data_IF_472840718955
#
_entry.id   IF_472840718955
#
_cell.length_a   1.000
_cell.length_b   1.000
_cell.length_c   1.000
_cell.angle_alpha   90.00
_cell.angle_beta   90.00
_cell.angle_gamma   90.00
#
_symmetry.space_group_name_H-M   'P 1'
#
loop_
_entity.id
_entity.type
_entity.pdbx_description
1 polymer ?
#
# COMPACT_ATOMS: atom_id res chain seq x y z
N UNK A 1 -12.43 13.66 -24.10
CA UNK A 1 -13.19 13.18 -23.00
C UNK A 1 -12.55 13.07 -21.97
N UNK A 2 -13.49 13.68 -20.42
CA UNK A 2 -12.68 14.07 -19.57
C UNK A 2 -12.99 13.13 -18.44
N UNK A 3 -11.96 12.64 -17.48
CA UNK A 3 -12.22 11.78 -16.59
C UNK A 3 -13.39 11.32 -16.03
N UNK A 4 -14.25 12.13 -15.88
CA UNK A 4 -15.55 11.40 -15.02
C UNK A 4 -16.44 10.84 -16.75
N UNK A 5 -16.64 11.70 -17.71
CA UNK A 5 -17.01 10.65 -18.78
C UNK A 5 -16.48 9.33 -19.24
N UNK A 6 -15.51 9.32 -18.87
CA UNK A 6 -14.53 7.84 -19.26
C UNK A 6 -15.17 6.61 -18.15
N UNK A 7 -14.78 7.24 -16.64
CA UNK A 7 -15.52 6.55 -16.08
C UNK A 7 -16.74 5.82 -16.19
N UNK A 8 -17.70 6.98 -16.11
CA UNK A 8 -19.01 7.02 -16.02
C UNK A 8 -19.42 5.73 -17.32
N UNK A 9 -18.59 5.92 -18.38
CA UNK A 9 -18.82 4.99 -19.72
C UNK A 9 -18.40 3.53 -19.50
N UNK A 10 -18.08 3.47 -17.92
CA UNK A 10 -17.52 1.73 -18.33
C UNK A 10 -17.31 1.30 -16.46
N UNK A 11 -17.48 2.14 -15.57
CA UNK A 11 -17.81 1.58 -14.12
C UNK A 11 -19.11 1.11 -14.08
N UNK A 12 -19.60 0.56 -12.73
CA UNK A 12 -20.53 0.05 -12.43
C UNK A 12 -21.41 1.15 -11.46
N UNK A 13 -20.34 2.11 -11.21
CA UNK A 13 -20.80 3.78 -10.82
C UNK A 13 -20.44 5.02 -11.43
N UNK A 14 -21.43 5.76 -10.98
CA UNK A 14 -21.42 6.88 -12.01
C UNK A 14 -21.26 8.16 -11.15
N UNK A 15 -20.65 9.20 -11.59
CA UNK A 15 -20.47 10.37 -10.65
C UNK A 15 -21.75 11.79 -10.96
N UNK A 16 -22.74 11.65 -10.20
CA UNK A 16 -23.78 12.97 -10.59
C UNK A 16 -23.09 14.09 -10.31
N UNK A 17 -23.66 15.79 -10.78
CA UNK A 17 -22.90 16.87 -10.34
C UNK A 17 -24.02 16.97 -9.03
N UNK A 18 -23.85 17.49 -7.90
CA UNK A 18 -24.52 17.95 -6.43
C UNK A 18 -23.92 19.11 -6.62
N UNK A 19 -25.26 20.13 -6.32
CA UNK A 19 -25.01 21.06 -5.75
C UNK A 19 -25.06 21.61 -4.08
N UNK A 20 -23.39 21.86 -4.16
CA UNK A 20 -23.46 22.03 -2.19
C UNK A 20 -22.71 23.38 -2.24
N UNK A 21 -23.85 24.40 -2.09
CA UNK A 21 -23.25 25.86 -1.08
C UNK A 21 -22.93 26.71 -2.49
N UNK A 22 -23.56 26.73 -3.23
CA UNK A 22 -23.34 27.36 -5.01
C UNK A 22 -21.81 26.84 -5.46
N UNK A 23 -21.41 25.53 -5.25
CA UNK A 23 -19.96 25.28 -5.76
C UNK A 23 -20.50 23.56 -6.53
N UNK A 24 -20.37 23.06 -7.55
CA UNK A 24 -20.61 21.96 -8.21
C UNK A 24 -19.85 21.00 -7.77
N UNK A 25 -20.45 20.30 -6.61
CA UNK A 25 -19.41 18.71 -6.09
C UNK A 25 -19.99 17.88 -7.36
N UNK A 26 -19.62 16.49 -6.78
CA UNK A 26 -19.77 15.47 -7.49
C UNK A 26 -20.16 13.99 -6.60
N UNK A 27 -21.37 13.42 -6.66
CA UNK A 27 -21.77 12.10 -5.55
C UNK A 27 -21.59 11.07 -6.61
N UNK A 28 -20.30 9.98 -5.89
CA UNK A 28 -20.47 9.00 -6.31
C UNK A 28 -21.97 7.54 -6.15
N UNK A 29 -22.51 7.15 -7.02
CA UNK A 29 -23.77 6.65 -6.75
C UNK A 29 -23.67 5.34 -7.71
N UNK A 30 -24.11 4.46 -7.15
CA UNK A 30 -24.49 2.83 -7.93
C UNK A 30 -25.13 3.13 -8.79
N UNK A 31 -24.94 2.77 -10.10
CA UNK A 31 -26.14 2.49 -11.10
C UNK A 31 -27.15 2.36 -10.78
N UNK A 32 -28.34 2.60 -11.62
CA UNK A 32 -29.89 1.51 -11.62
C UNK A 32 -29.88 -0.20 -12.04
N UNK A 33 -30.39 -0.94 -11.23
CA UNK A 33 -30.23 -2.28 -11.57
C UNK A 33 -30.20 -2.69 -12.86
N UNK A 34 -30.96 -2.24 -13.87
CA UNK A 34 -30.93 -2.55 -15.63
C UNK A 34 -29.84 -2.12 -16.03
N UNK A 35 -28.85 -1.07 -15.74
CA UNK A 35 -27.86 -0.47 -16.33
C UNK A 35 -26.75 -1.77 -15.57
N UNK A 36 -26.80 -1.92 -14.41
CA UNK A 36 -25.71 -2.81 -13.97
C UNK A 36 -25.51 -4.23 -14.38
N UNK A 37 -27.19 -4.77 -14.38
CA UNK A 37 -27.01 -5.99 -15.51
C UNK A 37 -26.63 -6.10 -17.09
N UNK A 38 -26.40 -4.75 -17.96
CA UNK A 38 -25.94 -4.78 -19.09
C UNK A 38 -24.44 -4.19 -19.24
N UNK A 39 -23.84 -4.24 -18.16
CA UNK A 39 -22.47 -3.87 -18.16
C UNK A 39 -21.84 -5.00 -16.92
N UNK A 40 -22.39 -6.44 -16.87
CA UNK A 40 -22.11 -7.37 -15.77
C UNK A 40 -21.42 -7.13 -14.98
N UNK A 41 -22.10 -6.44 -14.27
CA UNK A 41 -21.89 -5.81 -12.99
C UNK A 41 -21.60 -6.48 -11.58
N UNK A 42 -20.60 -7.05 -10.91
CA UNK A 42 -20.73 -7.84 -10.23
C UNK A 42 -19.47 -7.75 -8.69
N UNK A 43 -20.05 -8.58 -7.90
CA UNK A 43 -18.96 -8.62 -6.93
C UNK A 43 -17.58 -9.59 -7.36
N UNK A 44 -16.46 -9.12 -7.47
CA UNK A 44 -15.76 -10.15 -7.87
C UNK A 44 -14.44 -9.67 -7.42
N UNK A 45 -13.82 -11.15 -7.24
CA UNK A 45 -12.32 -11.63 -7.03
C UNK A 45 -11.48 -10.46 -7.41
N UNK A 46 -10.35 -10.23 -6.31
CA UNK A 46 -9.14 -9.31 -6.72
C UNK A 46 -8.82 -9.93 -7.91
N UNK A 47 -8.27 -9.43 -8.96
CA UNK A 47 -7.35 -9.54 -10.27
C UNK A 47 -5.94 -8.61 -9.85
N UNK A 48 -6.09 -8.18 -9.51
CA UNK A 48 -4.78 -7.06 -8.66
C UNK A 48 -4.72 -7.12 -7.15
N UNK A 49 -3.57 -7.26 -6.24
CA UNK A 49 -3.48 -7.11 -5.13
C UNK A 49 -2.04 -6.50 -5.19
N UNK A 50 -2.38 -5.36 -3.98
CA UNK A 50 -1.29 -4.42 -3.75
C UNK A 50 -1.03 -5.36 -2.00
N UNK A 51 -0.22 -5.89 -2.34
CA UNK A 51 0.72 -6.91 -1.01
C UNK A 51 1.28 -5.99 -0.18
N UNK A 52 1.75 -4.76 -0.04
CA UNK A 52 3.20 -4.35 1.00
C UNK A 52 3.56 -2.97 0.69
N UNK A 53 4.76 -2.58 1.82
CA UNK A 53 4.65 -2.88 2.97
C UNK A 53 4.16 -1.90 3.44
N UNK A 54 4.00 -2.17 4.81
CA UNK A 54 3.73 -1.45 5.91
C UNK A 54 4.54 -0.14 5.96
N UNK A 55 4.10 0.93 5.71
CA UNK A 55 4.56 2.27 5.69
C UNK A 55 5.24 2.52 4.66
N UNK A 56 5.05 1.51 3.07
CA UNK A 56 5.34 1.62 2.06
C UNK A 56 5.08 2.42 0.55
N UNK A 57 4.36 3.41 1.61
CA UNK A 57 2.76 3.93 0.74
C UNK A 57 1.74 3.52 -0.02
N UNK A 58 1.31 2.38 0.72
CA UNK A 58 0.20 1.28 -0.49
C UNK A 58 -1.38 1.84 0.16
N UNK A 59 -1.46 3.00 0.56
CA UNK A 59 -2.69 3.44 1.03
C UNK A 59 -2.89 4.73 -0.26
N UNK A 60 -1.72 5.50 -0.67
CA UNK A 60 -1.19 6.47 -1.42
C UNK A 60 -1.69 5.77 -2.64
N UNK A 61 -0.86 4.52 -2.96
CA UNK A 61 -0.88 3.60 -4.34
C UNK A 61 -2.25 3.30 -5.17
N UNK A 62 -3.37 2.41 -3.45
CA UNK A 62 -4.56 1.72 -4.14
C UNK A 62 -5.25 2.96 -4.48
N UNK A 63 -5.49 4.13 -3.59
CA UNK A 63 -6.53 5.68 -3.64
C UNK A 63 -5.69 6.19 -5.71
N UNK A 64 -4.43 6.31 -5.94
CA UNK A 64 -4.27 6.37 -7.17
C UNK A 64 -4.29 6.23 -7.99
N UNK A 65 -4.21 4.57 -8.01
CA UNK A 65 -4.63 3.75 -8.82
C UNK A 65 -5.59 3.70 -9.42
N UNK A 66 -7.05 3.77 -8.12
CA UNK A 66 -8.43 4.08 -8.55
C UNK A 66 -8.90 5.56 -9.13
N UNK A 67 -7.77 6.75 -9.38
CA UNK A 67 -8.36 7.20 -10.33
C UNK A 67 -8.38 6.32 -11.81
N UNK A 68 -7.51 5.48 -12.20
CA UNK A 68 -8.20 4.82 -13.22
C UNK A 68 -9.63 3.94 -13.52
N UNK A 69 -10.35 4.33 -14.72
CA UNK A 69 -11.64 3.83 -15.20
C UNK A 69 -11.80 2.59 -15.10
N UNK A 70 -10.61 1.82 -15.38
CA UNK A 70 -10.57 0.28 -15.94
C UNK A 70 -10.01 -0.16 -14.51
N UNK A 71 -10.24 0.53 -13.35
CA UNK A 71 -9.71 -0.26 -11.79
C UNK A 71 -11.04 0.05 -11.01
N UNK A 72 -11.95 -1.11 -10.31
CA UNK A 72 -12.69 -1.12 -9.34
C UNK A 72 -11.81 -1.11 -8.22
N UNK A 73 -11.55 -0.03 -7.22
CA UNK A 73 -10.54 -0.05 -6.01
C UNK A 73 -11.56 -0.11 -5.08
N UNK A 74 -11.32 -1.59 -4.10
CA UNK A 74 -11.96 -1.77 -3.02
C UNK A 74 -11.05 -1.31 -1.18
N UNK A 75 -11.48 -0.44 -1.09
CA UNK A 75 -10.16 0.16 0.19
C UNK A 75 -10.27 -0.55 1.25
N UNK A 76 -8.81 -1.42 2.06
CA UNK A 76 -8.55 -2.87 2.47
C UNK A 76 -9.72 -3.21 3.35
N UNK A 77 -10.18 -4.46 2.59
CA UNK A 77 -10.89 -5.15 3.59
C UNK A 77 -9.90 -6.03 3.61
N UNK A 78 -9.26 -6.11 4.95
CA UNK A 78 -8.40 -7.13 5.17
C UNK A 78 -9.32 -8.12 4.85
N UNK A 79 -9.06 -9.77 4.26
CA UNK A 79 -9.59 -11.04 4.30
C UNK A 79 -9.19 -11.31 5.94
N UNK A 80 -10.26 -11.56 6.59
CA UNK A 80 -9.94 -11.80 7.96
C UNK A 80 -8.89 -13.09 8.34
N UNK A 81 -8.17 -13.56 8.80
CA UNK A 81 -6.80 -14.43 9.63
C UNK A 81 -6.98 -15.70 9.21
N UNK A 82 -7.90 -16.40 8.27
CA UNK A 82 -8.10 -17.23 7.29
C UNK A 82 -8.93 -17.16 6.09
N UNK A 83 -8.77 -17.13 4.85
CA UNK A 83 -9.96 -17.31 3.71
C UNK A 83 -10.12 -18.72 3.41
N UNK A 84 -11.30 -19.45 3.70
CA UNK A 84 -11.73 -20.31 3.85
C UNK A 84 -12.97 -20.13 2.39
N UNK A 85 -13.53 -21.48 2.35
CA UNK A 85 -14.51 -21.48 1.33
C UNK A 85 -15.42 -20.72 1.95
N UNK A 86 -15.69 -21.28 3.22
CA UNK A 86 -16.98 -20.24 4.06
C UNK A 86 -17.27 -18.73 4.22
N UNK A 87 -15.59 -18.43 4.36
CA UNK A 87 -15.31 -16.83 4.11
C UNK A 87 -15.30 -16.30 2.85
N UNK A 88 -15.17 -16.68 1.80
CA UNK A 88 -14.60 -16.48 0.75
C UNK A 88 -16.35 -15.54 0.17
N UNK A 89 -17.01 -16.08 0.11
CA UNK A 89 -18.18 -15.33 -0.65
C UNK A 89 -18.48 -14.16 0.60
N UNK A 90 -18.54 -14.16 1.77
CA UNK A 90 -18.56 -12.64 2.86
C UNK A 90 -17.27 -11.80 2.38
N UNK A 91 -16.24 -12.29 2.08
CA UNK A 91 -15.09 -11.54 1.33
C UNK A 91 -15.30 -11.19 0.23
N UNK A 92 -15.88 -11.53 -0.30
CA UNK A 92 -16.14 -11.54 -1.86
C UNK A 92 -17.16 -10.46 -1.77
N UNK A 93 -18.11 -10.66 -1.14
CA UNK A 93 -19.37 -9.41 -0.28
C UNK A 93 -18.62 -8.38 -0.11
N UNK A 94 -17.46 -7.95 0.43
CA UNK A 94 -17.16 -6.94 0.79
C UNK A 94 -16.73 -5.83 -0.09
N UNK A 95 -15.93 -6.56 -1.43
CA UNK A 95 -15.83 -5.69 -2.57
C UNK A 95 -16.78 -4.30 -3.73
N UNK A 96 -16.11 -3.86 -3.98
CA UNK A 96 -16.87 -2.82 -5.13
C UNK A 96 -17.74 -3.88 -6.29
N UNK A 97 -18.69 -3.15 -7.03
CA UNK A 97 -18.82 -3.66 -8.12
C UNK A 97 -17.90 -3.48 -9.17
N UNK A 98 -17.57 -4.48 -10.05
CA UNK A 98 -16.72 -4.65 -10.82
C UNK A 98 -17.08 -4.71 -12.36
N UNK A 99 -17.27 -4.28 -13.27
CA UNK A 99 -17.92 -4.13 -14.82
C UNK A 99 -16.81 -5.59 -15.58
N UNK A 100 -17.24 -6.00 -16.55
CA UNK A 100 -16.52 -6.38 -17.67
C UNK A 100 -15.37 -6.07 -18.39
N UNK A 101 -15.30 -4.39 -18.22
CA UNK A 101 -14.15 -3.65 -18.44
C UNK A 101 -12.93 -2.78 -17.45
N UNK A 102 -13.25 -3.67 -16.24
CA UNK A 102 -12.40 -2.97 -14.92
C UNK A 102 -12.14 -4.34 -14.26
N UNK A 103 -10.70 -4.57 -13.79
CA UNK A 103 -9.81 -5.32 -12.62
C UNK A 103 -10.45 -4.71 -11.44
N UNK A 104 -10.93 -5.89 -10.59
CA UNK A 104 -10.93 -5.74 -9.20
C UNK A 104 -9.55 -5.71 -8.52
N UNK A 105 -9.38 -4.77 -7.94
CA UNK A 105 -8.29 -4.15 -7.44
C UNK A 105 -8.43 -4.24 -5.70
N UNK A 106 -7.84 -4.61 -4.74
CA UNK A 106 -7.99 -4.57 -3.20
C UNK A 106 -6.21 -4.79 -2.66
N UNK A 107 -5.88 -4.24 -1.50
CA UNK A 107 -4.84 -4.54 -0.93
C UNK A 107 -4.33 -4.12 0.37
N UNK A 108 -3.83 -4.87 1.46
CA UNK A 108 -3.44 -4.46 2.52
C UNK A 108 -1.61 -4.87 2.81
N UNK A 109 -1.58 -3.97 3.51
CA UNK A 109 0.17 -3.51 3.83
C UNK A 109 0.72 -5.03 4.30
N UNK A 110 -0.59 -5.72 4.80
CA UNK A 110 0.04 -7.21 6.17
C UNK A 110 0.39 -8.13 5.33
N UNK A 111 -0.64 -8.14 3.85
CA UNK A 111 -0.26 -9.76 3.35
C UNK A 111 1.41 -9.86 2.72
N UNK A 112 2.43 -8.96 2.93
CA UNK A 112 3.91 -9.30 2.71
C UNK A 112 4.35 -9.89 4.15
N UNK A 113 4.01 -9.27 4.92
CA UNK A 113 5.02 -9.00 6.52
C UNK A 113 4.65 -10.93 6.88
N UNK A 114 6.24 -11.49 7.45
CA UNK A 114 6.43 -12.16 7.06
C UNK A 114 5.72 -13.90 6.77
N UNK A 115 5.68 -13.69 5.38
CA UNK A 115 5.53 -14.24 3.89
C UNK A 115 4.34 -15.99 4.22
N UNK A 116 3.08 -15.10 5.34
CA UNK A 116 2.37 -16.05 5.66
C UNK A 116 2.19 -17.11 4.79
N UNK A 117 2.29 -18.33 5.13
CA UNK A 117 1.17 -19.61 3.93
C UNK A 117 -0.21 -19.19 3.34
N UNK A 118 -0.72 -18.78 4.28
CA UNK A 118 -2.25 -18.01 4.34
C UNK A 118 -2.36 -17.22 2.75
N UNK A 119 -1.08 -16.22 3.00
CA UNK A 119 -1.60 -15.22 1.82
C UNK A 119 -1.08 -16.12 0.42
N UNK A 120 -0.32 -17.40 0.37
CA UNK A 120 -0.19 -18.08 -0.90
C UNK A 120 -1.12 -19.44 -1.33
N UNK A 121 -1.77 -19.65 -0.08
CA UNK A 121 -2.86 -20.93 0.27
C UNK A 121 -4.19 -19.92 -0.50
N UNK A 122 -4.26 -18.77 -0.37
CA UNK A 122 -5.65 -17.92 -0.95
C UNK A 122 -5.35 -18.03 -2.44
N UNK A 123 -4.13 -17.11 -2.45
CA UNK A 123 -3.63 -16.79 -3.94
C UNK A 123 -4.16 -17.82 -4.69
N UNK A 124 -3.48 -19.15 -4.47
CA UNK A 124 -3.11 -20.20 -5.18
C UNK A 124 -4.74 -21.28 -5.38
N UNK A 125 -5.90 -20.73 -4.39
CA UNK A 125 -6.65 -21.75 -4.29
C UNK A 125 -7.69 -20.66 -4.62
N UNK A 126 -8.18 -19.58 -4.65
CA UNK A 126 -9.36 -18.45 -4.28
C UNK A 126 -8.90 -17.44 -5.57
N UNK A 127 -8.19 -16.89 -5.60
CA UNK A 127 -7.94 -15.77 -6.78
C UNK A 127 -7.51 -16.23 -8.62
N UNK A 128 -7.82 -15.58 -8.94
CA UNK A 128 -7.54 -16.64 -10.26
C UNK A 128 -6.30 -16.62 -11.14
N UNK A 129 -6.18 -16.96 -12.23
CA UNK A 129 -4.86 -17.79 -12.63
C UNK A 129 -4.19 -16.27 -12.71
N UNK A 130 -4.35 -15.29 -13.66
CA UNK A 130 -4.03 -14.32 -13.75
C UNK A 130 -3.71 -12.62 -12.51
N UNK A 131 -3.90 -13.38 -11.99
CA UNK A 131 -3.97 -12.32 -10.30
C UNK A 131 -2.37 -11.78 -10.10
N UNK A 132 -1.89 -10.52 -10.54
CA UNK A 132 -0.86 -9.72 -10.36
C UNK A 132 -0.87 -9.49 -9.10
N UNK A 133 0.03 -8.84 -8.45
CA UNK A 133 1.18 -8.31 -6.96
C UNK A 133 1.80 -7.20 -7.49
N UNK A 134 1.54 -6.25 -6.50
CA UNK A 134 1.95 -5.15 -6.50
C UNK A 134 3.02 -5.03 -5.05
N UNK A 135 3.92 -4.86 -5.06
CA UNK A 135 4.98 -4.80 -3.76
C UNK A 135 5.48 -3.31 -3.31
N UNK A 136 5.18 -2.69 -3.12
CA UNK A 136 5.80 -1.26 -2.81
C UNK A 136 7.01 -1.40 -1.45
N UNK A 137 8.54 -1.47 -1.78
CA UNK A 137 9.65 -1.03 -1.16
C UNK A 137 9.62 -0.20 -0.58
N UNK A 138 10.21 0.28 0.97
CA UNK A 138 11.05 1.86 0.66
C UNK A 138 11.99 1.27 1.75
N UNK A 139 13.12 2.28 1.99
CA UNK A 139 13.85 2.37 2.58
C UNK A 139 13.93 1.78 4.34
N UNK A 140 14.35 0.65 4.21
CA UNK A 140 13.62 -0.30 5.41
C UNK A 140 13.88 0.71 6.56
N UNK A 141 14.83 1.39 6.90
CA UNK A 141 14.86 2.14 8.13
C UNK A 141 14.19 3.18 7.98
N UNK A 142 13.72 4.22 7.19
CA UNK A 142 12.68 5.06 6.96
C UNK A 142 11.53 4.76 7.30
N UNK A 143 11.00 2.92 6.92
CA UNK A 143 9.90 2.71 6.88
C UNK A 143 9.78 1.77 8.26
N UNK A 144 10.91 1.46 9.08
CA UNK A 144 10.63 1.36 10.58
C UNK A 144 10.13 2.56 11.23
N UNK A 145 11.14 3.73 10.98
CA UNK A 145 10.89 4.83 11.78
C UNK A 145 9.48 5.28 12.00
N UNK A 146 9.09 5.45 10.70
CA UNK A 146 7.74 5.77 10.14
C UNK A 146 6.63 4.52 10.52
N UNK A 147 6.44 3.34 11.13
CA UNK A 147 5.96 2.41 11.67
C UNK A 147 5.77 2.93 13.14
N UNK A 148 7.36 2.98 14.25
CA UNK A 148 7.16 3.37 14.95
C UNK A 148 6.52 4.57 15.46
N UNK A 149 6.57 5.84 14.70
CA UNK A 149 5.91 6.84 15.03
C UNK A 149 4.06 6.77 14.65
N UNK A 150 4.02 5.93 13.95
CA UNK A 150 2.18 4.90 13.92
C UNK A 150 1.94 4.36 14.89
N UNK A 151 2.62 3.61 15.07
CA UNK A 151 2.14 2.28 16.08
C UNK A 151 2.38 3.34 17.63
N UNK A 152 3.24 3.93 17.86
CA UNK A 152 3.24 4.88 19.51
C UNK A 152 2.08 5.63 19.29
N UNK A 153 1.48 6.40 17.94
CA UNK A 153 0.47 6.74 18.08
C UNK A 153 -0.93 6.47 18.13
N UNK A 154 -0.55 5.25 17.63
CA UNK A 154 -2.16 4.57 17.88
C UNK A 154 -2.29 4.16 19.23
N UNK A 155 -1.21 3.42 20.08
CA UNK A 155 -0.77 3.28 21.35
C UNK A 155 -1.36 4.13 22.36
N UNK A 156 -0.69 5.60 21.83
CA UNK A 156 -1.42 6.95 22.72
C UNK A 156 -2.70 7.08 22.69
N UNK A 157 -3.33 6.38 21.28
CA UNK A 157 -5.03 7.00 21.28
C UNK A 157 -5.76 5.74 22.59
N UNK A 158 -4.93 4.51 22.91
CA UNK A 158 -5.88 3.42 23.36
C UNK A 158 -5.17 3.40 25.01
N UNK A 159 -6.37 2.80 25.81
CA UNK A 159 -6.07 3.09 27.76
C UNK A 159 -6.18 1.62 27.60
N UNK A 160 -5.21 1.41 29.04
CA UNK A 160 -5.71 0.09 29.80
C UNK A 160 -5.11 -1.47 29.12
N UNK A 161 -5.73 -2.30 29.50
CA UNK A 161 -5.50 -3.50 28.65
C UNK A 161 -5.50 -3.66 26.69
N UNK A 162 -6.26 -2.95 26.20
CA UNK A 162 -6.14 -2.71 25.13
C UNK A 162 -4.76 -1.86 24.27
N UNK A 163 -4.63 -0.88 25.24
CA UNK A 163 -3.06 -0.22 25.10
C UNK A 163 -1.74 -1.26 24.99
N UNK A 164 -2.04 -2.21 26.38
CA UNK A 164 -0.84 -3.01 26.21
C UNK A 164 -1.17 -4.37 25.63
N UNK A 165 -2.09 -4.41 24.70
CA UNK A 165 -2.32 -5.74 23.93
C UNK A 165 -1.88 -5.16 22.44
N UNK A 166 -1.73 -3.82 22.44
CA UNK A 166 -1.66 -3.55 21.10
C UNK A 166 -0.17 -3.51 21.04
N UNK A 167 0.51 -3.11 22.02
CA UNK A 167 2.06 -2.65 22.30
C UNK A 167 2.88 -4.03 22.38
N UNK A 168 2.41 -4.84 22.80
CA UNK A 168 2.66 -6.70 22.58
C UNK A 168 2.39 -6.83 21.40
N UNK A 169 1.37 -6.95 20.67
CA UNK A 169 1.38 -7.17 19.41
C UNK A 169 2.32 -6.81 18.69
N UNK A 170 2.46 -5.29 18.40
CA UNK A 170 3.34 -4.09 17.55
C UNK A 170 4.88 -4.88 18.11
N UNK A 171 5.04 -5.25 19.23
CA UNK A 171 6.35 -5.23 19.49
C UNK A 171 6.69 -4.03 20.63
N UNK A 172 6.30 -2.75 20.52
CA UNK A 172 6.75 -1.56 20.94
C UNK A 172 7.37 -1.87 22.41
N UNK A 173 8.25 -1.15 22.93
CA UNK A 173 8.79 -1.08 24.34
C UNK A 173 9.06 0.33 24.94
N UNK A 174 8.08 1.61 24.45
CA UNK A 174 8.24 3.01 24.88
C UNK A 174 9.07 3.34 24.00
N UNK A 175 10.68 3.50 24.29
CA UNK A 175 11.39 4.29 23.14
C UNK A 175 12.13 3.40 22.24
N UNK A 176 12.43 4.02 21.31
CA UNK A 176 12.71 3.49 19.85
C UNK A 176 14.24 2.64 20.14
N UNK A 177 15.02 3.23 20.43
CA UNK A 177 16.15 2.23 21.39
C UNK A 177 15.94 0.93 22.13
N UNK A 178 14.80 1.10 22.86
CA UNK A 178 14.39 -0.37 23.44
C UNK A 178 13.93 -1.15 22.60
N UNK A 179 12.68 -0.81 21.86
CA UNK A 179 11.63 -1.55 20.35
C UNK A 179 12.68 -1.81 19.35
N UNK A 180 13.75 -1.61 19.08
CA UNK A 180 14.75 -1.99 18.27
C UNK A 180 16.01 -2.77 18.45
N UNK A 181 16.22 -2.29 19.93
CA UNK A 181 17.21 -2.83 20.19
C UNK A 181 17.37 -4.14 21.21
N UNK A 182 18.34 -5.36 21.59
CA UNK A 182 18.19 -6.47 22.30
C UNK A 182 19.13 -5.76 23.41
N UNK A 183 19.11 -6.65 24.78
CA UNK A 183 19.37 -6.11 26.00
C UNK A 183 21.16 -5.98 25.99
N UNK A 184 21.55 -6.58 25.14
CA UNK A 184 23.13 -6.53 24.78
C UNK A 184 23.54 -5.13 23.84
N UNK A 185 22.21 -4.06 22.89
CA UNK A 185 22.67 -3.14 22.83
C UNK A 185 22.72 -3.44 20.99
N UNK A 186 22.54 -4.49 20.57
CA UNK A 186 22.24 -5.17 19.04
C UNK A 186 20.99 -4.64 19.03
N UNK A 187 20.84 -4.71 17.17
CA UNK A 187 19.49 -4.56 16.50
C UNK A 187 18.92 -5.63 16.77
N UNK A 188 17.67 -6.10 17.47
CA UNK A 188 16.89 -6.72 17.51
C UNK A 188 16.46 -7.57 16.53
N UNK A 189 16.81 -8.42 15.12
CA UNK A 189 16.00 -8.70 14.26
C UNK A 189 14.56 -10.04 14.57
N UNK A 190 14.26 -10.12 15.73
CA UNK A 190 12.91 -10.72 16.53
C UNK A 190 12.08 -9.79 16.82
N UNK A 191 12.36 -8.15 17.03
CA UNK A 191 11.58 -7.30 16.81
C UNK A 191 11.22 -6.74 15.76
N UNK A 192 8.90 -7.32 15.74
CA UNK A 192 8.59 -7.04 14.32
C UNK A 192 8.58 -6.10 13.52
N UNK A 193 8.89 -4.93 14.23
CA UNK A 193 9.30 -4.21 13.06
C UNK A 193 10.31 -4.05 12.50
N UNK A 194 11.59 -4.57 13.40
CA UNK A 194 12.86 -5.06 12.28
C UNK A 194 12.52 -5.91 11.28
N UNK A 195 12.24 -7.20 11.62
CA UNK A 195 12.07 -8.22 10.77
C UNK A 195 10.87 -7.81 9.64
N UNK A 196 10.02 -7.20 9.75
CA UNK A 196 9.11 -6.12 8.31
C UNK A 196 10.12 -5.77 7.19
N UNK A 197 11.08 -5.02 7.84
CA UNK A 197 12.59 -4.56 6.96
C UNK A 197 13.43 -5.33 6.19
N UNK A 198 13.65 -6.52 6.69
CA UNK A 198 14.23 -7.61 6.02
C UNK A 198 13.72 -8.02 4.74
N UNK A 199 13.32 -7.30 3.84
CA UNK A 199 12.11 -7.94 2.50
C UNK A 199 12.57 -8.86 1.55
N UNK A 200 14.26 -9.31 1.91
CA UNK A 200 14.79 -10.25 1.13
C UNK A 200 14.42 -11.66 1.50
N UNK A 201 14.12 -11.88 3.10
CA UNK A 201 13.50 -13.08 3.23
C UNK A 201 12.08 -13.35 2.91
N UNK A 202 11.07 -12.63 2.92
CA UNK A 202 9.59 -12.54 2.51
C UNK A 202 9.54 -12.95 0.78
N UNK A 203 10.23 -11.99 0.38
CA UNK A 203 10.64 -12.18 -1.42
C UNK A 203 11.07 -13.25 -1.43
N UNK A 204 11.99 -14.11 -0.89
CA UNK A 204 12.15 -15.30 -1.52
C UNK A 204 11.31 -16.30 -1.65
N UNK A 205 10.31 -16.31 0.14
CA UNK A 205 9.30 -17.60 0.10
C UNK A 205 8.00 -16.95 -1.29
N UNK A 206 8.06 -15.79 -1.20
CA UNK A 206 7.15 -15.29 -2.14
C UNK A 206 7.36 -15.34 -3.49
N UNK A 207 8.64 -15.14 -4.52
CA UNK A 207 9.08 -15.78 -4.79
C UNK A 207 8.72 -17.80 -5.47
N UNK A 208 9.27 -18.57 -4.54
CA UNK A 208 9.10 -20.01 -4.44
C UNK A 208 7.29 -20.59 -4.96
N UNK A 209 6.62 -19.41 -4.56
CA UNK A 209 5.29 -19.75 -4.38
C UNK A 209 4.17 -18.67 -5.95
N UNK A 210 4.83 -17.88 -6.26
CA UNK A 210 4.40 -17.00 -7.23
C UNK A 210 5.22 -16.28 -8.29
N UNK A 211 4.94 -16.80 -9.72
CA UNK A 211 6.06 -16.42 -10.66
C UNK A 211 6.47 -15.16 -10.54
N UNK A 212 7.43 -14.35 -10.88
CA UNK A 212 7.95 -13.07 -10.93
C UNK A 212 7.12 -12.49 -11.88
N UNK A 213 7.02 -12.50 -12.85
CA UNK A 213 6.41 -11.84 -13.72
C UNK A 213 4.69 -11.41 -13.47
N UNK A 214 3.87 -12.00 -12.47
CA UNK A 214 3.14 -11.78 -11.64
C UNK A 214 3.28 -10.85 -10.52
N UNK A 215 4.35 -10.44 -10.56
CA UNK A 215 5.35 -9.41 -9.24
C UNK A 215 5.67 -7.94 -10.05
N UNK A 216 5.40 -6.79 -9.46
CA UNK A 216 5.64 -5.84 -9.78
C UNK A 216 6.34 -5.16 -8.39
N UNK A 217 7.56 -4.99 -8.53
CA UNK A 217 8.09 -4.15 -7.38
C UNK A 217 8.55 -2.71 -7.35
N UNK A 218 7.92 -1.92 -6.67
CA UNK A 218 7.81 0.02 -6.84
C UNK A 218 8.58 0.34 -5.39
N UNK A 219 9.47 1.35 -6.14
CA UNK A 219 10.11 1.91 -5.30
C UNK A 219 9.38 3.01 -4.36
N UNK A 220 8.90 3.29 -3.03
CA UNK A 220 8.22 3.64 -2.14
C UNK A 220 8.49 5.14 -2.09
N UNK A 221 10.06 4.75 -1.99
CA UNK A 221 10.51 6.43 -1.64
C UNK A 221 10.66 7.44 -3.16
N UNK A 222 10.65 6.48 -4.24
CA UNK A 222 10.25 7.90 -5.34
C UNK A 222 8.80 7.75 -5.76
N UNK A 223 7.98 6.75 -5.67
CA UNK A 223 6.67 7.31 -5.42
C UNK A 223 6.41 7.95 -4.42
N UNK A 224 6.93 8.03 -3.37
CA UNK A 224 6.24 9.74 -2.04
C UNK A 224 7.03 10.69 -2.99
N UNK A 225 7.77 10.83 -3.85
CA UNK A 225 8.63 12.16 -4.24
C UNK A 225 7.82 12.37 -5.40
N UNK A 226 7.11 11.16 -6.53
CA UNK A 226 6.35 11.31 -7.35
C UNK A 226 5.73 10.36 -7.91
N UNK A 227 4.31 10.13 -7.29
CA UNK A 227 3.59 9.17 -7.94
C UNK A 227 4.08 8.40 -9.56
N UNK A 228 4.07 9.92 -10.31
CA UNK A 228 2.97 9.58 -11.75
C UNK A 228 4.15 8.47 -12.64
N UNK A 229 5.61 8.59 -12.31
CA UNK A 229 6.41 7.58 -12.82
C UNK A 229 5.88 5.87 -12.60
N UNK A 230 5.70 5.99 -11.37
CA UNK A 230 5.77 4.22 -10.90
C UNK A 230 4.07 4.23 -11.19
N UNK A 231 3.15 5.06 -11.47
CA UNK A 231 1.54 4.73 -11.56
C UNK A 231 1.90 3.96 -13.56
N UNK A 232 2.21 4.98 -13.70
CA UNK A 232 2.57 4.72 -15.26
C UNK A 232 2.91 3.16 -15.44
N UNK A 233 4.19 2.30 -14.97
CA UNK A 233 4.80 1.36 -14.70
C UNK A 233 3.59 0.36 -14.37
N UNK A 234 3.00 0.32 -12.80
CA UNK A 234 1.97 -0.23 -12.91
C UNK A 234 0.19 -0.05 -13.88
N UNK A 235 0.38 0.80 -15.30
CA UNK A 235 -0.81 0.70 -16.40
C UNK A 235 -0.07 -0.12 -17.38
N UNK A 236 1.15 -0.48 -16.97
CA UNK A 236 2.03 -1.06 -18.10
C UNK A 236 1.50 -2.52 -17.70
N UNK A 237 2.41 -2.68 -16.13
CA UNK A 237 2.23 -4.00 -15.78
C UNK A 237 0.59 -4.83 -16.05
N UNK A 238 -0.28 -3.56 -15.55
CA UNK A 238 -1.19 -4.47 -15.47
C UNK A 238 -2.40 -4.37 -16.64
N UNK A 239 -1.40 -4.35 -17.80
CA UNK A 239 -2.15 -3.97 -19.60
C UNK A 239 -3.03 -3.08 -19.18
N UNK A 240 -2.78 -1.86 -18.60
CA UNK A 240 -4.35 -0.94 -18.97
C UNK A 240 -3.88 -0.11 -19.65
N UNK A 241 -5.11 0.46 -20.37
CA UNK A 241 -4.93 1.49 -21.26
C UNK A 241 -4.24 2.95 -20.99
N UNK A 242 -3.18 3.68 -21.35
CA UNK A 242 -2.53 4.85 -20.92
C UNK A 242 -4.22 5.70 -20.56
N UNK A 243 -4.08 6.23 -19.03
CA UNK A 243 -4.88 7.31 -18.49
C UNK A 243 -4.56 8.16 -17.63
N UNK A 244 -3.77 7.92 -16.63
CA UNK A 244 -2.76 8.72 -15.56
C UNK A 244 -1.88 9.29 -16.27
N UNK A 245 -2.04 10.95 -16.10
CA UNK A 245 -1.12 11.71 -16.47
C UNK A 245 -0.85 12.39 -15.49
N UNK A 246 0.53 13.18 -15.49
CA UNK A 246 1.39 14.19 -14.53
C UNK A 246 0.57 15.21 -13.97
N UNK A 247 -0.77 16.29 -14.58
CA UNK A 247 -1.35 16.82 -14.26
C UNK A 247 -2.48 16.32 -13.31
N UNK A 248 -2.49 14.66 -12.83
CA UNK A 248 -3.35 14.39 -12.22
C UNK A 248 -2.68 14.61 -11.06
N UNK A 249 -1.29 14.34 -10.64
CA UNK A 249 -0.80 14.45 -9.25
C UNK A 249 -0.11 16.17 -9.49
N UNK A 250 -0.01 16.89 -8.34
CA UNK A 250 0.28 17.89 -7.71
C UNK A 250 0.87 17.62 -6.47
N UNK A 251 2.51 18.42 -6.11
CA UNK A 251 3.14 18.87 -5.00
C UNK A 251 2.20 19.58 -4.08
N UNK A 252 1.66 19.44 -2.95
CA UNK A 252 1.13 20.21 -2.43
C UNK A 252 2.44 20.46 -0.95
N UNK A 253 2.65 21.81 -1.26
CA UNK A 253 4.10 22.42 -0.48
C UNK A 253 3.65 22.32 1.36
N UNK A 254 2.02 22.57 1.67
CA UNK A 254 1.90 22.81 3.23
C UNK A 254 1.56 21.66 3.53
N UNK A 255 1.36 20.19 3.14
CA UNK A 255 1.31 18.55 3.69
C UNK A 255 2.49 17.89 3.19
N UNK A 256 3.37 18.57 2.22
CA UNK A 256 4.72 17.91 1.98
C UNK A 256 4.64 16.90 0.90
N UNK A 257 3.38 16.64 0.48
CA UNK A 257 3.31 14.70 -0.45
C UNK A 257 2.48 15.72 -1.69
N UNK A 258 2.74 14.61 -2.71
CA UNK A 258 2.08 14.72 -3.52
C UNK A 258 0.21 14.11 -3.57
N UNK A 259 -0.77 14.58 -4.01
CA UNK A 259 -2.04 14.95 -3.96
C UNK A 259 -2.53 14.80 -5.24
N UNK A 260 -3.53 13.61 -5.30
CA UNK A 260 -4.53 13.91 -6.23
C UNK A 260 -4.94 14.96 -6.63
N UNK A 261 -4.96 15.64 -8.03
CA UNK A 261 -5.25 16.40 -8.81
C UNK A 261 -6.45 16.32 -9.63
N UNK A 262 -7.37 16.12 -9.23
CA UNK A 262 -8.98 15.51 -10.00
C UNK A 262 -10.01 15.88 -9.59
N UNK A 263 -10.45 17.31 -9.65
CA UNK A 263 -11.23 18.14 -9.19
C UNK A 263 -12.94 16.92 -9.22
N UNK A 264 -12.50 16.26 -10.43
CA UNK A 264 -14.00 15.94 -11.37
C UNK A 264 -13.98 14.02 -10.06
N UNK A 265 -13.37 13.94 -9.64
CA UNK A 265 -12.73 13.12 -8.81
C UNK A 265 -12.55 12.99 -6.89
N UNK A 266 -13.72 13.44 -6.66
CA UNK A 266 -13.88 14.12 -5.45
C UNK A 266 -13.19 13.26 -4.25
N UNK A 267 -13.72 12.07 -4.43
CA UNK A 267 -13.66 10.39 -3.59
C UNK A 267 -12.20 10.19 -3.62
N UNK A 268 -11.26 10.43 -4.38
CA UNK A 268 -10.07 10.40 -4.63
C UNK A 268 -9.20 11.68 -3.61
N UNK A 269 -9.16 11.59 -2.36
CA UNK A 269 -8.23 12.68 -1.82
C UNK A 269 -6.96 12.29 -1.81
N UNK A 270 -6.05 13.63 -1.00
CA UNK A 270 -5.12 13.33 -0.99
C UNK A 270 -4.65 12.98 0.56
N UNK A 271 -3.46 11.69 0.20
CA UNK A 271 -3.28 10.87 1.11
C UNK A 271 -2.26 11.68 1.79
N UNK A 272 -2.20 12.47 3.47
CA UNK A 272 -1.48 12.85 4.09
C UNK A 272 -1.03 12.40 5.34
N UNK A 273 0.37 12.30 5.09
CA UNK A 273 1.21 11.68 6.33
C UNK A 273 0.35 11.76 8.12
N UNK A 274 0.55 11.38 9.51
CA UNK A 274 -0.04 11.83 10.08
C UNK A 274 0.34 12.71 10.62
N UNK A 275 -0.44 14.02 10.68
CA UNK A 275 -0.76 15.47 11.42
C UNK A 275 0.23 15.27 12.97
N UNK A 276 0.90 16.07 13.02
CA UNK A 276 1.22 16.80 14.41
C UNK A 276 2.43 15.71 14.93
N UNK A 277 2.89 14.85 14.61
CA UNK A 277 4.17 14.08 14.85
C UNK A 277 5.33 14.62 14.16
N UNK A 278 6.47 15.27 14.69
CA UNK A 278 7.60 14.94 14.20
C UNK A 278 8.41 13.99 14.52
N UNK A 279 9.23 13.30 13.13
CA UNK A 279 9.64 11.88 13.64
C UNK A 279 11.13 11.93 15.14
N UNK A 280 11.36 11.33 15.64
CA UNK A 280 11.98 11.31 16.22
C UNK A 280 13.74 11.56 16.01
N UNK A 281 13.89 12.62 16.94
CA UNK A 281 15.34 12.54 16.53
C UNK A 281 16.30 11.00 17.04
N UNK A 282 16.50 10.76 15.92
CA UNK A 282 17.57 9.26 15.83
C UNK A 282 19.07 9.54 16.49
N UNK A 283 19.46 8.98 17.31
CA UNK A 283 21.05 9.23 17.21
C UNK A 283 21.85 8.62 16.69
N UNK A 284 23.01 9.14 15.83
CA UNK A 284 23.88 8.84 14.85
C UNK A 284 24.48 7.76 14.63
N UNK A 285 24.85 7.02 16.16
CA UNK A 285 24.75 6.00 16.26
C UNK A 285 23.88 4.51 16.11
N UNK A 286 22.42 4.51 16.64
CA UNK A 286 21.49 3.76 16.49
C UNK A 286 21.26 3.79 15.19
N UNK A 287 21.49 5.10 13.93
CA UNK A 287 21.12 5.32 12.48
C UNK A 287 21.91 4.07 11.75
N UNK A 288 23.24 4.49 12.17
CA UNK A 288 24.70 3.66 11.57
C UNK A 288 24.25 2.18 12.09
N UNK A 289 24.18 2.16 13.27
CA UNK A 289 23.37 0.36 13.33
C UNK A 289 22.55 -0.22 12.61
N UNK A 290 21.40 0.50 12.47
CA UNK A 290 20.45 0.45 11.59
C UNK A 290 21.09 -0.15 9.91
N UNK A 291 21.21 0.51 9.29
CA UNK A 291 21.92 0.99 8.30
C UNK A 291 22.87 -0.71 8.42
N UNK A 292 23.80 -0.54 8.75
CA UNK A 292 24.53 -1.68 9.33
C UNK A 292 23.90 -2.94 9.34
N UNK A 293 23.00 -3.08 10.25
CA UNK A 293 22.38 -4.72 9.80
C UNK A 293 21.79 -4.69 8.53
N UNK A 294 21.06 -3.80 7.96
CA UNK A 294 20.08 -3.97 6.89
C UNK A 294 20.33 -4.18 5.46
N UNK A 295 21.88 -3.85 5.81
CA UNK A 295 23.04 -3.84 4.51
C UNK A 295 23.13 -5.55 3.79
N UNK A 296 23.30 -6.32 4.72
CA UNK A 296 23.47 -7.90 4.00
C UNK A 296 21.70 -8.04 3.58
N UNK A 297 20.83 -7.46 4.03
CA UNK A 297 19.59 -7.88 3.70
C UNK A 297 19.43 -6.98 2.11
N UNK A 298 19.58 -6.12 2.58
CA UNK A 298 19.67 -5.33 0.90
C UNK A 298 20.33 -5.42 -0.81
N UNK A 299 21.78 -6.03 -0.14
CA UNK A 299 22.53 -6.54 -1.16
C UNK A 299 22.21 -8.21 -1.55
N UNK A 300 21.15 -8.56 -0.47
CA UNK A 300 20.57 -9.84 -1.36
C UNK A 300 19.33 -9.34 -1.91
N UNK A 301 18.47 -8.18 -1.70
CA UNK A 301 17.31 -7.79 -2.55
C UNK A 301 17.88 -7.35 -3.97
N UNK A 302 19.39 -6.96 -3.94
CA UNK A 302 19.82 -6.72 -5.73
C UNK A 302 19.90 -7.80 -6.33
N UNK A 303 21.23 -9.14 -5.99
CA UNK A 303 21.82 -9.82 -6.31
C UNK A 303 20.83 -10.82 -6.54
N UNK A 304 19.55 -11.04 -6.02
CA UNK A 304 18.92 -12.60 -5.85
C UNK A 304 17.42 -11.93 -7.07
N UNK A 305 16.97 -10.30 -6.42
CA UNK A 305 15.62 -10.33 -7.19
C UNK A 305 15.96 -9.13 -8.14
N UNK A 306 17.13 -8.39 -8.41
CA UNK A 306 17.69 -7.29 -9.30
C UNK A 306 16.93 -6.04 -8.46
N UNK A 307 16.12 -5.44 -7.59
CA UNK A 307 15.88 -4.34 -6.99
C UNK A 307 16.94 -3.46 -6.85
N UNK A 308 17.13 -2.51 -8.06
CA UNK A 308 18.01 -1.27 -8.10
C UNK A 308 17.76 -0.34 -7.60
N UNK A 309 16.79 -0.18 -6.09
CA UNK A 309 16.51 1.26 -5.56
C UNK A 309 17.58 1.49 -5.21
N UNK A 310 17.65 3.22 -5.24
CA UNK A 310 19.20 3.87 -5.06
C UNK A 310 19.26 4.02 -3.77
N UNK A 311 18.45 3.42 -2.36
CA UNK A 311 18.41 2.99 -1.09
C UNK A 311 19.34 1.53 -0.98
N UNK A 312 19.06 0.59 -1.47
CA UNK A 312 19.84 -0.64 -1.89
C UNK A 312 21.21 -0.13 -1.17
N UNK A 313 21.81 0.93 -2.24
CA UNK A 313 23.25 0.81 -2.43
C UNK A 313 24.08 2.08 -1.29
N UNK A 314 23.33 2.75 -0.62
CA UNK A 314 24.03 4.03 0.04
C UNK A 314 23.12 3.66 1.17
N UNK A 315 24.62 3.51 2.45
CA UNK A 315 24.09 4.08 3.69
C UNK A 315 23.73 5.73 3.05
N UNK A 316 22.62 6.14 4.09
CA UNK A 316 21.98 7.51 3.16
C UNK A 316 23.50 8.42 4.02
N UNK A 317 24.26 9.15 3.42
CA UNK A 317 24.72 10.23 3.65
C UNK A 317 23.64 11.26 4.57
N UNK A 318 23.93 11.54 5.89
CA UNK A 318 22.68 11.82 6.80
C UNK A 318 22.19 13.62 5.89
N UNK A 319 20.69 13.29 5.76
CA UNK A 319 19.99 14.13 6.37
C UNK A 319 18.38 13.44 6.83
N UNK A 320 18.30 13.09 8.20
CA UNK A 320 16.80 13.43 8.38
C UNK A 320 16.25 14.51 7.72
N UNK A 321 15.42 14.46 6.53
CA UNK A 321 13.50 14.74 6.58
C UNK A 321 13.46 13.40 5.38
N UNK A 322 11.60 13.11 5.89
CA UNK A 322 11.53 13.26 4.12
C UNK A 322 10.68 14.30 3.48
#
# INVERSE_FOLDING_TARGET
MDEVTLFNRISCYMYVPLEVDGKVARRRLERPPAELKVRGCQKSLPRVLLIGVKEGGTTAMGKYLGLHPSISYSYPVQPGPKITNETLEAWKGTFQLTSYKQLSFTGHHSFFADAKPQLFQMVRKYLPDDVKLILMLRDPVKRLVSDYVRTLSIAESLAGDERKQYEDNEGLKGSLEATLLDETGHVNPLSPIVRQGMYNIDLHTLYQHIRKERILIIDGNAFRKDPYPSLVEVERFLNLPPFLKRRHFVYDEVKRVHCANVSSRPDVRCVIPLKGKSLPAIDDDLLLKLYKFFQPHNTQLEKIFGVKFPWVYRPPTYIYPD
#
